data_IF_107681647361
#
_entry.id   IF_107681647361
#
_cell.length_a   1.000
_cell.length_b   1.000
_cell.length_c   1.000
_cell.angle_alpha   90.00
_cell.angle_beta   90.00
_cell.angle_gamma   90.00
#
_symmetry.space_group_name_H-M   'P 1'
#
loop_
_entity.id
_entity.type
_entity.pdbx_description
1 polymer ?
#
# COMPACT_ATOMS: atom_id res chain seq x y z
N UNK A 1 31.81 -16.14 33.06
CA UNK A 1 30.55 -15.32 33.48
C UNK A 1 30.56 -14.63 33.08
N UNK A 2 29.44 -14.78 32.09
CA UNK A 2 28.73 -14.36 31.03
C UNK A 2 27.34 -13.11 31.30
N UNK A 3 27.87 -11.73 31.33
CA UNK A 3 26.54 -10.87 31.75
C UNK A 3 25.95 -10.89 30.06
N UNK A 4 24.70 -11.08 30.76
CA UNK A 4 23.96 -10.32 28.99
C UNK A 4 22.86 -9.43 29.89
N UNK A 5 23.06 -7.90 29.13
CA UNK A 5 22.82 -6.59 29.56
C UNK A 5 21.66 -6.58 28.69
N UNK A 6 20.30 -6.41 29.59
CA UNK A 6 19.15 -5.87 28.42
C UNK A 6 18.99 -4.25 28.59
N UNK A 7 19.28 -4.53 26.95
CA UNK A 7 19.16 -3.28 26.74
C UNK A 7 17.60 -2.40 26.40
N UNK A 8 17.38 -1.91 27.10
CA UNK A 8 15.41 -1.40 26.65
C UNK A 8 15.57 -0.32 26.05
N UNK A 9 14.45 -0.70 24.85
CA UNK A 9 14.02 0.01 23.48
C UNK A 9 13.23 1.07 24.27
N UNK A 10 13.60 2.14 23.72
CA UNK A 10 13.18 3.21 23.69
C UNK A 10 12.16 3.53 23.02
N UNK A 11 11.05 3.82 22.89
CA UNK A 11 9.96 4.43 21.89
C UNK A 11 9.83 6.04 22.02
N UNK A 12 10.85 6.71 21.33
CA UNK A 12 10.66 7.75 20.50
C UNK A 12 12.15 8.26 19.95
N UNK A 13 11.77 8.48 18.46
CA UNK A 13 12.28 9.58 17.54
C UNK A 13 12.30 9.61 16.32
N UNK A 14 11.70 10.83 16.10
CA UNK A 14 11.49 11.12 14.29
C UNK A 14 12.55 10.93 13.89
N UNK A 15 12.54 9.89 12.95
CA UNK A 15 13.52 9.74 11.79
C UNK A 15 13.13 9.81 10.92
N UNK A 16 13.46 11.48 10.19
CA UNK A 16 13.10 11.69 8.69
C UNK A 16 13.75 10.22 7.98
N UNK A 17 12.56 9.71 7.62
CA UNK A 17 13.24 8.59 6.20
C UNK A 17 12.94 9.54 4.86
N UNK A 18 14.28 10.27 5.07
CA UNK A 18 14.51 10.78 3.99
C UNK A 18 14.28 9.66 3.01
N UNK A 19 13.22 8.90 1.84
CA UNK A 19 12.85 8.16 0.42
C UNK A 19 13.55 8.82 -0.35
N UNK A 20 14.70 8.32 -1.27
CA UNK A 20 15.04 8.88 -2.13
C UNK A 20 14.26 9.20 -3.23
N UNK A 21 13.44 10.12 -3.53
CA UNK A 21 12.22 10.51 -4.32
C UNK A 21 12.88 10.44 -5.59
N UNK A 22 14.04 8.95 -5.88
CA UNK A 22 14.35 9.41 -7.21
C UNK A 22 13.20 9.65 -8.71
N UNK A 23 14.04 11.02 -8.82
CA UNK A 23 13.65 11.52 -10.46
C UNK A 23 14.13 10.66 -11.50
N UNK A 24 12.61 9.73 -12.00
CA UNK A 24 13.35 8.74 -12.74
C UNK A 24 13.28 9.96 -14.15
N UNK A 25 15.09 9.50 -14.78
CA UNK A 25 14.95 9.85 -15.96
C UNK A 25 13.67 9.14 -17.13
N UNK A 26 13.18 9.71 -18.01
CA UNK A 26 12.02 8.81 -18.84
C UNK A 26 12.53 7.71 -19.62
N UNK A 27 13.49 6.96 -19.46
CA UNK A 27 14.51 5.44 -19.85
C UNK A 27 14.37 5.45 -19.02
N UNK A 28 15.06 5.52 -17.77
CA UNK A 28 14.87 4.79 -16.28
C UNK A 28 13.07 4.14 -15.98
N UNK A 29 12.45 5.48 -15.89
CA UNK A 29 10.91 4.66 -15.95
C UNK A 29 10.51 3.69 -16.50
N UNK A 30 10.57 3.82 -18.46
CA UNK A 30 10.20 2.71 -19.07
C UNK A 30 10.81 0.84 -18.56
N UNK A 31 12.29 1.59 -18.18
CA UNK A 31 12.81 0.25 -17.93
C UNK A 31 12.27 -0.25 -16.52
N UNK A 32 11.88 0.49 -15.86
CA UNK A 32 11.86 0.19 -14.22
C UNK A 32 9.53 -0.51 -14.60
N UNK A 33 9.02 0.32 -15.06
CA UNK A 33 8.07 -0.57 -15.46
C UNK A 33 8.40 -1.76 -16.05
N UNK A 34 8.59 -1.94 -17.44
CA UNK A 34 8.55 -2.76 -18.11
C UNK A 34 9.34 -4.30 -17.50
N UNK A 35 10.33 -4.24 -16.37
CA UNK A 35 10.75 -5.04 -15.43
C UNK A 35 9.67 -5.75 -14.50
N UNK A 36 8.94 -4.84 -14.12
CA UNK A 36 7.41 -4.79 -13.09
C UNK A 36 6.83 -5.54 -13.90
N UNK A 37 6.49 -5.30 -14.53
CA UNK A 37 5.49 -6.08 -15.84
C UNK A 37 5.99 -7.75 -16.23
N UNK A 38 7.52 -7.32 -16.63
CA UNK A 38 8.05 -8.81 -17.00
C UNK A 38 7.57 -9.92 -15.51
N UNK A 39 8.23 -9.27 -14.70
CA UNK A 39 8.19 -10.23 -13.43
C UNK A 39 6.65 -10.76 -13.11
N UNK A 40 5.91 -9.97 -13.33
CA UNK A 40 4.38 -10.34 -12.67
C UNK A 40 3.53 -11.08 -13.89
N UNK A 41 4.36 -10.87 -14.60
CA UNK A 41 3.78 -12.06 -16.44
C UNK A 41 2.00 -10.89 -16.73
N UNK A 42 2.54 -9.50 -16.83
CA UNK A 42 1.68 -9.01 -17.52
C UNK A 42 1.17 -8.76 -18.55
N UNK A 43 0.03 -9.22 -19.41
CA UNK A 43 0.14 -9.37 -20.76
C UNK A 43 0.79 -7.97 -21.74
N UNK A 44 1.59 -8.29 -22.99
CA UNK A 44 1.93 -6.97 -23.97
C UNK A 44 1.22 -5.97 -24.37
N UNK A 45 -0.70 -6.66 -24.43
CA UNK A 45 -1.44 -5.31 -24.84
C UNK A 45 -1.84 -4.46 -23.51
N UNK A 46 -2.19 -4.93 -21.87
CA UNK A 46 -2.03 -4.59 -20.84
C UNK A 46 -1.26 -3.72 -20.79
N UNK A 47 0.12 -3.88 -21.08
CA UNK A 47 1.32 -3.27 -21.14
C UNK A 47 1.39 -1.94 -21.98
N UNK A 48 1.21 -2.31 -22.88
CA UNK A 48 1.13 -1.12 -24.08
C UNK A 48 0.04 -0.02 -23.68
N UNK A 49 -1.56 -0.43 -23.47
CA UNK A 49 -2.32 0.09 -23.19
C UNK A 49 -1.81 0.91 -21.98
N UNK A 50 -1.67 0.52 -20.94
CA UNK A 50 -1.66 1.40 -19.79
C UNK A 50 0.23 2.24 -20.22
N UNK A 51 0.80 2.03 -20.67
CA UNK A 51 1.84 2.90 -21.13
C UNK A 51 1.79 4.18 -22.23
N UNK A 52 0.72 3.76 -23.14
CA UNK A 52 -0.24 4.75 -24.01
C UNK A 52 -1.23 6.07 -23.21
N UNK A 53 -1.98 5.40 -22.76
CA UNK A 53 -2.72 6.03 -21.31
C UNK A 53 -1.37 6.71 -21.07
N UNK A 54 -0.67 5.88 -20.16
CA UNK A 54 0.33 7.07 -18.87
C UNK A 54 0.90 8.31 -19.90
N UNK A 55 1.22 8.06 -21.07
CA UNK A 55 2.28 9.08 -22.10
C UNK A 55 0.76 10.30 -22.42
N UNK A 56 -0.14 9.74 -22.92
CA UNK A 56 -1.46 11.25 -23.35
C UNK A 56 -1.61 11.60 -21.85
N UNK A 57 -2.05 10.92 -20.48
CA UNK A 57 -2.12 12.06 -19.35
C UNK A 57 -0.94 12.62 -19.36
N UNK A 58 0.24 12.24 -19.28
CA UNK A 58 1.89 12.86 -19.42
C UNK A 58 1.39 14.30 -19.41
N UNK A 59 1.33 14.30 -20.89
CA UNK A 59 1.38 15.09 -21.94
C UNK A 59 0.07 16.02 -21.62
N UNK A 60 -1.35 15.49 -21.24
CA UNK A 60 -2.35 16.52 -21.21
C UNK A 60 -2.26 17.08 -19.90
N UNK A 61 -1.73 16.22 -18.41
CA UNK A 61 -1.75 16.89 -17.43
C UNK A 61 0.20 17.09 -16.93
N UNK A 62 -0.10 18.04 -15.87
CA UNK A 62 1.03 18.14 -14.88
C UNK A 62 0.84 16.86 -13.77
N UNK A 63 1.61 15.93 -13.94
CA UNK A 63 1.81 15.00 -13.03
C UNK A 63 2.39 15.13 -11.55
N UNK A 64 2.42 15.25 -10.58
CA UNK A 64 3.21 15.97 -9.23
C UNK A 64 3.81 14.98 -8.77
N UNK A 65 5.08 14.99 -8.17
CA UNK A 65 5.86 14.21 -7.69
C UNK A 65 6.58 12.90 -8.11
N UNK A 66 6.55 11.47 -7.81
CA UNK A 66 7.41 10.90 -8.71
C UNK A 66 6.57 10.01 -9.72
N UNK A 67 6.55 9.69 -11.05
CA UNK A 67 6.14 9.02 -11.90
C UNK A 67 5.77 8.17 -11.87
N UNK A 68 6.34 6.92 -11.42
CA UNK A 68 6.72 5.70 -10.85
C UNK A 68 4.74 5.07 -10.65
N UNK A 69 4.64 5.83 -9.37
CA UNK A 69 3.20 5.08 -9.21
C UNK A 69 1.91 5.54 -9.44
N UNK A 70 2.48 6.50 -10.66
CA UNK A 70 1.01 7.06 -11.55
C UNK A 70 1.13 6.12 -12.81
N UNK A 71 1.86 5.97 -12.86
CA UNK A 71 2.61 4.66 -13.77
C UNK A 71 1.58 3.69 -13.59
N UNK A 72 1.70 2.88 -12.21
CA UNK A 72 1.39 2.16 -11.54
C UNK A 72 -0.42 2.20 -11.53
N UNK A 73 -0.63 3.38 -10.92
CA UNK A 73 -2.31 3.59 -11.13
C UNK A 73 -3.20 3.24 -12.26
N UNK A 74 -2.29 3.68 -13.21
CA UNK A 74 -2.43 3.44 -14.76
C UNK A 74 -2.85 1.99 -15.18
N UNK A 75 -1.62 1.48 -15.02
CA UNK A 75 -1.65 -0.12 -15.64
C UNK A 75 -3.14 -0.89 -14.58
N UNK A 76 -3.34 -0.75 -13.14
CA UNK A 76 -3.90 -0.74 -11.98
C UNK A 76 -5.80 -0.47 -12.84
N UNK A 77 -5.87 0.98 -13.02
CA UNK A 77 -6.70 0.77 -13.70
C UNK A 77 -7.40 0.50 -14.96
N UNK A 78 -6.41 0.36 -15.93
CA UNK A 78 -6.71 -0.23 -17.53
C UNK A 78 -7.14 -1.77 -17.38
N UNK A 79 -6.69 -2.12 -15.82
CA UNK A 79 -6.66 -3.83 -15.90
C UNK A 79 -8.38 -4.20 -15.51
N UNK A 80 -8.72 -3.16 -14.87
CA UNK A 80 -10.11 -2.88 -14.44
C UNK A 80 -11.08 -2.96 -15.43
N UNK A 81 -10.75 -2.34 -16.85
CA UNK A 81 -11.62 -2.18 -17.74
C UNK A 81 -11.59 -3.12 -18.49
N UNK A 82 -13.11 -3.15 -18.77
CA UNK A 82 -14.13 -3.98 -20.02
C UNK A 82 -13.55 -5.60 -20.51
N UNK A 83 -12.38 -5.27 -20.72
CA UNK A 83 -12.50 -6.56 -21.99
C UNK A 83 -11.10 -7.42 -21.58
N UNK A 84 -10.06 -6.93 -20.33
CA UNK A 84 -9.19 -7.89 -20.18
C UNK A 84 -9.04 -8.62 -18.44
N UNK A 85 -10.34 -9.07 -19.05
CA UNK A 85 -10.67 -10.13 -17.75
C UNK A 85 -9.83 -11.30 -17.96
N UNK A 86 -9.18 -11.59 -18.82
CA UNK A 86 -8.39 -12.84 -18.99
C UNK A 86 -7.02 -13.03 -18.52
N UNK A 87 -6.18 -11.50 -18.22
CA UNK A 87 -5.29 -11.90 -17.50
C UNK A 87 -5.19 -11.85 -16.35
N UNK A 88 -3.81 -12.71 -15.53
CA UNK A 88 -3.68 -12.64 -14.49
C UNK A 88 -4.22 -11.60 -13.39
N UNK A 89 -4.92 -11.67 -12.31
CA UNK A 89 -5.21 -10.66 -11.38
C UNK A 89 -4.06 -9.92 -11.13
N UNK A 90 -3.83 -8.73 -11.51
CA UNK A 90 -2.57 -7.73 -11.11
C UNK A 90 -2.88 -7.53 -9.22
N UNK A 91 -2.27 -8.11 -8.41
CA UNK A 91 -2.13 -7.54 -7.21
C UNK A 91 -1.36 -6.25 -6.80
N UNK A 92 -2.71 -6.02 -5.74
CA UNK A 92 -2.59 -4.48 -5.54
C UNK A 92 -0.95 -4.36 -4.56
N UNK A 93 -0.90 -4.91 -3.81
CA UNK A 93 0.28 -5.62 -2.88
C UNK A 93 1.70 -5.41 -3.60
N UNK A 94 2.03 -6.32 -4.99
CA UNK A 94 2.69 -5.92 -5.62
C UNK A 94 3.23 -4.83 -6.37
N UNK A 95 1.86 -3.77 -6.80
CA UNK A 95 2.10 -2.21 -6.80
C UNK A 95 2.46 -1.24 -6.08
N UNK A 96 1.71 -1.71 -4.98
CA UNK A 96 2.35 -0.66 -3.70
C UNK A 96 3.61 -1.23 -3.45
N UNK A 97 4.19 -1.96 -3.60
CA UNK A 97 5.76 -2.48 -3.40
C UNK A 97 6.60 -1.94 -4.38
N UNK A 98 6.08 -1.93 -5.65
CA UNK A 98 6.94 -1.40 -6.55
C UNK A 98 6.93 0.14 -6.65
N UNK A 99 5.37 0.89 -6.49
CA UNK A 99 5.48 2.37 -6.23
C UNK A 99 5.91 2.95 -5.31
N UNK A 100 6.27 2.09 -3.98
CA UNK A 100 7.02 2.54 -2.98
C UNK A 100 6.10 3.47 -2.04
N UNK A 101 5.00 3.54 -2.23
CA UNK A 101 4.37 4.48 -1.42
C UNK A 101 2.77 3.52 -0.72
N UNK A 102 2.43 4.51 0.40
CA UNK A 102 1.14 3.95 0.86
C UNK A 102 0.46 3.80 0.35
N UNK A 103 -0.62 2.56 0.70
CA UNK A 103 -2.54 2.18 0.41
C UNK A 103 -3.22 3.24 -0.55
N UNK A 104 -3.43 4.12 0.90
CA UNK A 104 -4.11 5.00 1.01
C UNK A 104 -3.70 6.45 -0.34
N UNK A 105 -2.24 6.78 -0.43
CA UNK A 105 -2.06 7.27 -1.41
C UNK A 105 -1.73 6.97 -2.91
N UNK A 106 -1.96 5.91 -2.75
CA UNK A 106 -2.01 4.84 -3.98
C UNK A 106 -3.78 4.98 -4.62
N UNK A 107 -4.64 4.66 -3.61
CA UNK A 107 -5.87 4.76 -3.93
C UNK A 107 -6.39 6.40 -3.94
N UNK A 108 -5.25 7.24 -3.90
CA UNK A 108 -5.69 8.94 -4.02
C UNK A 108 -4.85 8.90 -5.83
N UNK A 109 -4.13 8.48 -6.07
CA UNK A 109 -3.69 8.64 -6.96
C UNK A 109 -4.60 8.21 -8.26
N UNK A 110 -5.19 6.53 -7.54
CA UNK A 110 -6.30 6.14 -8.75
C UNK A 110 -7.48 7.23 -8.38
N UNK A 111 -8.27 7.42 -7.59
CA UNK A 111 -9.03 8.37 -8.30
C UNK A 111 -8.94 9.55 -8.74
N UNK A 112 -7.92 10.25 -8.95
CA UNK A 112 -7.38 11.43 -9.85
C UNK A 112 -7.00 11.05 -10.98
N UNK A 113 -6.42 9.99 -11.02
CA UNK A 113 -6.07 8.86 -12.48
C UNK A 113 -7.65 8.94 -13.51
N UNK A 114 -8.28 8.29 -12.84
CA UNK A 114 -10.20 8.11 -13.04
C UNK A 114 -10.54 9.38 -13.97
N UNK A 115 -10.61 10.21 -12.92
CA UNK A 115 -11.04 11.70 -13.54
C UNK A 115 -10.47 12.22 -14.17
N UNK A 116 -8.89 12.37 -14.73
CA UNK A 116 -8.18 12.63 -16.10
C UNK A 116 -8.11 11.87 -16.69
N UNK A 117 -8.34 10.64 -16.71
CA UNK A 117 -8.68 9.94 -18.17
C UNK A 117 -10.16 9.49 -18.91
N UNK A 118 -11.23 10.52 -17.90
CA UNK A 118 -12.49 10.39 -17.99
C UNK A 118 -12.94 8.97 -18.21
N UNK A 119 -12.77 7.86 -17.37
CA UNK A 119 -13.46 6.71 -17.53
C UNK A 119 -14.83 6.56 -17.38
N UNK A 120 -15.20 5.23 -17.96
CA UNK A 120 -16.77 4.72 -17.90
C UNK A 120 -17.29 5.14 -16.51
N UNK A 121 -18.59 5.43 -16.34
CA UNK A 121 -18.95 5.13 -14.61
C UNK A 121 -18.50 4.33 -14.01
N UNK A 122 -19.05 3.15 -14.53
CA UNK A 122 -18.87 2.03 -14.07
C UNK A 122 -17.02 1.71 -13.46
N UNK A 123 -16.10 2.16 -13.67
CA UNK A 123 -14.69 2.30 -13.36
C UNK A 123 -14.73 3.28 -12.21
N UNK A 124 -15.52 4.48 -12.24
CA UNK A 124 -15.60 5.86 -11.45
C UNK A 124 -15.96 4.72 -10.20
N UNK A 125 -17.51 4.04 -10.15
CA UNK A 125 -17.97 3.78 -9.25
C UNK A 125 -17.18 2.67 -7.79
N UNK A 126 -16.44 1.82 -8.90
CA UNK A 126 -15.57 0.68 -8.43
C UNK A 126 -13.97 1.59 -8.31
N UNK A 127 -14.08 2.45 -8.43
CA UNK A 127 -12.83 3.39 -7.75
C UNK A 127 -13.11 3.94 -6.32
N UNK A 128 -13.96 4.82 -6.48
CA UNK A 128 -14.94 4.64 -5.39
C UNK A 128 -15.16 4.31 -4.07
N UNK A 129 -15.78 3.04 -4.86
CA UNK A 129 -15.95 1.58 -3.71
C UNK A 129 -14.75 1.44 -3.26
N UNK A 130 -13.77 1.00 -3.49
CA UNK A 130 -12.52 1.06 -3.48
C UNK A 130 -12.38 1.71 -2.01
N UNK A 131 -11.93 2.91 -1.87
CA UNK A 131 -11.45 3.87 -1.65
C UNK A 131 -12.54 3.99 -0.47
N UNK A 132 -13.85 4.05 -0.38
CA UNK A 132 -14.78 3.84 0.92
C UNK A 132 -14.64 2.49 1.70
N UNK A 133 -14.49 1.63 0.86
CA UNK A 133 -13.87 0.19 1.58
C UNK A 133 -12.74 0.01 2.48
N UNK A 134 -11.33 0.73 1.71
CA UNK A 134 -10.25 0.68 2.75
C UNK A 134 -10.36 1.84 3.74
N UNK A 135 -11.45 2.81 3.60
CA UNK A 135 -11.71 4.10 4.83
C UNK A 135 -12.11 3.52 5.91
N UNK A 136 -13.39 2.62 5.41
CA UNK A 136 -14.28 1.78 6.62
C UNK A 136 -13.60 0.93 7.53
N UNK A 137 -12.81 -0.23 6.21
CA UNK A 137 -11.86 -1.21 6.86
C UNK A 137 -10.92 -0.67 8.06
N UNK A 138 -9.98 0.24 7.38
CA UNK A 138 -8.77 0.88 8.59
C UNK A 138 -9.49 1.82 9.86
N UNK A 139 -10.84 2.27 9.57
CA UNK A 139 -11.58 2.74 10.75
C UNK A 139 -11.81 1.20 11.85
N UNK A 140 -12.34 0.40 11.30
CA UNK A 140 -12.81 -0.67 12.16
C UNK A 140 -11.65 -1.84 12.52
N UNK A 141 -10.82 -1.79 12.02
CA UNK A 141 -9.58 -2.38 12.04
C UNK A 141 -9.02 -1.42 13.80
N UNK A 142 -8.61 -0.33 13.74
CA UNK A 142 -8.16 0.75 14.80
C UNK A 142 -8.84 0.56 16.38
N UNK A 143 -10.34 0.46 15.55
CA UNK A 143 -11.54 0.22 16.86
C UNK A 143 -11.17 -1.35 17.56
N UNK A 144 -10.98 -2.20 16.37
CA UNK A 144 -10.73 -3.41 16.72
C UNK A 144 -9.12 -3.46 17.62
N UNK A 145 -8.34 -2.70 17.17
CA UNK A 145 -6.76 -3.07 17.70
C UNK A 145 -6.94 -2.52 19.40
N UNK A 146 -7.76 -1.53 19.47
CA UNK A 146 -8.13 -0.61 20.71
C UNK A 146 -8.76 -1.53 21.16
N UNK A 147 -9.85 -2.35 21.28
CA UNK A 147 -10.63 -2.76 21.87
C UNK A 147 -10.14 -4.03 22.63
N UNK A 148 -8.79 -4.67 21.47
CA UNK A 148 -8.22 -6.03 21.94
C UNK A 148 -7.05 -5.83 22.61
N UNK A 149 -6.53 -4.48 22.30
CA UNK A 149 -5.25 -3.84 23.81
C UNK A 149 -5.59 -3.91 24.85
N UNK A 150 -7.09 -3.73 25.40
CA UNK A 150 -8.00 -3.32 26.25
C UNK A 150 -8.02 -4.63 27.14
N UNK A 151 -8.61 -5.96 26.01
CA UNK A 151 -9.00 -7.15 26.38
C UNK A 151 -7.55 -8.11 26.96
N UNK A 152 -6.91 -7.59 26.23
CA UNK A 152 -5.32 -8.66 26.14
C UNK A 152 -4.35 -7.66 26.71
N UNK A 153 -4.34 -6.64 27.12
CA UNK A 153 -3.48 -5.76 28.15
C UNK A 153 -2.76 -6.46 29.17
N UNK A 154 -1.43 -7.01 28.73
CA UNK A 154 -0.48 -7.41 29.70
C UNK A 154 -0.78 -7.19 31.10
N UNK A 155 -0.97 -7.43 32.09
CA UNK A 155 -0.87 -6.69 33.37
C UNK A 155 0.76 -6.31 33.60
N UNK A 156 1.07 -5.17 33.84
CA UNK A 156 2.46 -4.80 33.87
C UNK A 156 3.26 -5.87 35.05
N UNK A 157 2.43 -6.14 35.93
CA UNK A 157 2.90 -6.84 37.02
C UNK A 157 2.20 -8.00 37.01
N UNK A 158 3.12 -9.73 36.59
CA UNK A 158 2.67 -10.65 37.19
C UNK A 158 3.56 -10.74 38.85
N UNK A 159 2.84 -10.17 39.51
CA UNK A 159 3.29 -10.74 40.85
C UNK A 159 2.21 -12.09 40.74
N UNK A 160 3.34 -13.38 41.26
CA UNK A 160 2.45 -14.24 41.26
C UNK A 160 1.27 -13.82 42.25
N UNK A 161 -0.02 -14.36 41.75
CA UNK A 161 -0.94 -14.69 42.20
C UNK A 161 -1.01 -15.20 43.27
N UNK A 162 -0.66 -14.45 44.84
CA UNK A 162 -0.82 -15.50 45.70
C UNK A 162 -1.97 -15.99 46.16
N UNK A 163 -2.12 -17.57 45.87
CA UNK A 163 -3.15 -18.03 46.25
C UNK A 163 -3.33 -18.74 47.43
N UNK A 164 -4.67 -18.68 48.28
CA UNK A 164 -4.75 -19.83 49.37
C UNK A 164 -3.94 -21.17 49.64
N UNK A 165 -3.41 -21.87 48.04
CA UNK A 165 -2.28 -22.88 48.16
C UNK A 165 -1.02 -22.46 48.41
N UNK A 166 -0.85 -21.49 48.00
CA UNK A 166 0.80 -21.27 48.27
C UNK A 166 1.27 -20.79 49.79
N UNK A 167 0.32 -20.60 50.96
CA UNK A 167 -0.23 -20.50 51.88
C UNK A 167 0.23 -21.83 52.91
N UNK A 168 -0.10 -22.95 52.39
CA UNK A 168 0.24 -24.15 53.00
C UNK A 168 1.57 -25.05 52.46
N UNK A 169 2.81 -24.15 52.34
CA UNK A 169 3.98 -24.93 52.33
C UNK A 169 5.61 -23.52 52.47
N UNK A 170 5.12 -23.10 53.33
CA UNK A 170 5.70 -22.24 54.21
C UNK A 170 5.71 -23.22 56.00
#
# INVERSE_FOLDING_TARGET
>A
MNKITHHQLNFDKSGDISVPTGIFSGESLKKTFMAFCLKNQVSAFLVETAWNEFDSVRESFTLTGNLLPWLMAALFMTSKRGEVQQNPRLDIISLLNQAKIPLTEFLMKISKWVRMENYEPLLKEYSDRIIFNHITASRFFSMYCEKYSLVFSLPDNFLPVDTSYNKRKQ
#
